data_IF_456293907739
#
_entry.id   IF_456293907739
#
_cell.length_a   1.000
_cell.length_b   1.000
_cell.length_c   1.000
_cell.angle_alpha   90.00
_cell.angle_beta   90.00
_cell.angle_gamma   90.00
#
_symmetry.space_group_name_H-M   'P 1'
#
loop_
_entity.id
_entity.type
_entity.pdbx_description
1 polymer ?
#
# COMPACT_ATOMS: atom_id res chain seq x y z
N UNK A 1 44.02 10.67 14.02
CA UNK A 1 43.46 11.33 13.30
C UNK A 1 43.79 12.46 12.10
N UNK A 2 44.32 11.98 10.84
CA UNK A 2 44.17 12.90 10.16
C UNK A 2 42.91 14.30 9.76
N UNK A 3 43.39 15.24 10.13
CA UNK A 3 42.44 16.19 10.02
C UNK A 3 42.08 16.56 8.39
N UNK A 4 43.15 16.31 7.49
CA UNK A 4 43.02 17.02 5.89
C UNK A 4 42.29 15.30 5.30
N UNK A 5 42.50 14.96 6.02
CA UNK A 5 41.41 13.06 5.55
C UNK A 5 40.04 13.31 5.74
N UNK A 6 39.93 13.77 6.82
CA UNK A 6 38.53 14.34 7.34
C UNK A 6 37.85 15.54 6.64
N UNK A 7 38.59 16.79 6.20
CA UNK A 7 37.79 17.52 5.35
C UNK A 7 37.40 16.88 4.27
N UNK A 8 38.27 16.15 3.49
CA UNK A 8 38.31 15.72 2.25
C UNK A 8 37.14 14.55 2.21
N UNK A 9 36.71 13.53 3.54
CA UNK A 9 35.67 12.91 2.69
C UNK A 9 34.73 13.66 3.43
N UNK A 10 34.48 14.88 3.91
CA UNK A 10 33.40 15.40 4.83
C UNK A 10 33.24 15.87 3.24
N UNK A 11 33.51 16.52 2.23
CA UNK A 11 33.31 17.10 1.01
C UNK A 11 32.65 15.88 0.37
N UNK A 12 33.32 14.76 0.46
CA UNK A 12 32.81 14.10 -0.56
C UNK A 12 31.05 13.50 -0.03
N UNK A 13 31.35 13.34 0.96
CA UNK A 13 30.30 12.63 1.56
C UNK A 13 28.78 14.13 1.53
N UNK A 14 29.40 15.38 1.53
CA UNK A 14 28.06 16.74 1.32
C UNK A 14 27.76 16.27 -0.46
N UNK A 15 28.92 16.04 -1.43
CA UNK A 15 27.97 16.01 -2.54
C UNK A 15 27.82 14.73 -3.64
N UNK A 16 28.00 13.20 -2.68
CA UNK A 16 27.29 12.31 -2.83
C UNK A 16 26.07 12.59 -1.89
N UNK A 17 25.47 13.29 -1.26
CA UNK A 17 24.31 13.47 -0.61
C UNK A 17 23.64 14.34 -1.60
N UNK A 18 23.89 15.56 -1.73
CA UNK A 18 23.20 16.31 -2.79
C UNK A 18 22.91 15.68 -4.14
N UNK A 19 23.97 14.77 -4.65
CA UNK A 19 23.39 14.21 -6.05
C UNK A 19 22.22 13.28 -5.26
N UNK A 20 21.85 12.84 -4.13
CA UNK A 20 20.86 11.80 -3.27
C UNK A 20 19.75 12.82 -3.52
N UNK A 21 19.77 14.08 -3.62
CA UNK A 21 18.51 15.04 -3.12
C UNK A 21 18.06 14.49 -1.54
N UNK A 22 19.36 14.51 -0.72
CA UNK A 22 19.40 14.49 0.97
C UNK A 22 19.41 15.96 0.91
N UNK A 23 18.54 17.04 1.26
CA UNK A 23 18.67 18.45 1.79
C UNK A 23 18.64 18.34 3.41
N UNK A 24 19.32 19.10 4.55
CA UNK A 24 19.56 19.38 5.97
C UNK A 24 20.14 18.35 6.41
N UNK A 25 21.02 17.73 5.83
CA UNK A 25 21.98 16.53 6.36
C UNK A 25 23.18 16.94 7.63
N UNK A 26 23.28 16.28 8.95
CA UNK A 26 24.35 16.48 9.98
C UNK A 26 25.35 15.42 9.81
N UNK A 27 26.69 15.78 9.90
CA UNK A 27 27.90 15.08 9.61
C UNK A 27 28.33 14.82 11.44
N UNK A 28 28.28 13.73 11.07
CA UNK A 28 29.22 13.49 12.60
C UNK A 28 30.50 12.89 12.66
N UNK A 29 31.58 13.55 12.95
CA UNK A 29 32.68 12.66 13.04
C UNK A 29 33.05 12.04 14.07
N UNK A 30 33.27 10.42 14.37
CA UNK A 30 32.93 9.74 15.19
C UNK A 30 34.29 9.00 15.44
N UNK A 31 35.04 8.27 16.41
CA UNK A 31 35.84 7.41 16.78
C UNK A 31 35.18 6.38 17.58
N UNK A 32 33.99 5.23 17.36
CA UNK A 32 33.84 4.63 18.49
C UNK A 32 34.71 3.93 19.24
N UNK A 33 35.87 3.47 18.91
CA UNK A 33 36.44 2.89 20.04
C UNK A 33 37.13 3.70 20.71
N UNK A 34 37.38 5.31 20.71
CA UNK A 34 37.52 6.39 21.54
C UNK A 34 36.62 6.68 22.59
N UNK A 35 35.28 6.45 21.88
CA UNK A 35 33.94 7.64 22.45
C UNK A 35 34.12 8.56 21.72
N UNK A 36 34.53 8.71 20.48
CA UNK A 36 35.12 10.49 20.38
C UNK A 36 33.56 10.69 19.31
N UNK A 37 32.74 11.84 19.65
CA UNK A 37 31.62 12.88 18.60
C UNK A 37 30.44 11.72 19.12
N UNK A 38 30.21 10.77 19.90
CA UNK A 38 29.14 9.83 20.50
C UNK A 38 28.38 10.86 21.54
N UNK A 39 29.17 11.63 21.85
CA UNK A 39 28.05 12.53 22.88
C UNK A 39 26.97 13.11 21.84
N UNK A 40 27.72 13.89 21.21
CA UNK A 40 27.38 14.92 19.95
C UNK A 40 26.06 14.04 18.63
N UNK A 41 26.49 13.05 18.70
CA UNK A 41 25.27 12.20 17.95
C UNK A 41 24.70 11.35 18.73
N UNK A 42 24.29 11.22 19.97
CA UNK A 42 23.75 10.41 21.04
C UNK A 42 22.50 11.73 21.06
N UNK A 43 22.99 12.91 21.30
CA UNK A 43 22.12 14.40 21.28
C UNK A 43 21.32 14.59 20.49
N UNK A 44 21.90 14.34 19.12
CA UNK A 44 21.18 14.17 17.62
C UNK A 44 20.21 13.41 17.71
N UNK A 45 20.33 12.25 17.83
CA UNK A 45 19.78 10.80 17.81
C UNK A 45 18.29 11.23 18.93
N UNK A 46 18.98 11.73 19.98
CA UNK A 46 17.23 12.11 20.99
C UNK A 46 16.32 13.06 20.43
N UNK A 47 16.75 13.55 19.22
CA UNK A 47 16.35 15.32 18.63
C UNK A 47 15.34 14.53 17.31
N UNK A 48 15.69 13.40 16.72
CA UNK A 48 15.18 13.09 15.82
C UNK A 48 13.73 12.82 15.90
N UNK A 49 12.25 13.11 15.75
CA UNK A 49 10.95 13.16 16.00
C UNK A 49 10.76 11.69 15.30
N UNK A 50 9.87 11.34 16.69
CA UNK A 50 9.25 10.08 15.85
C UNK A 50 8.27 10.47 14.88
N UNK A 51 8.27 9.39 14.05
CA UNK A 51 6.90 9.70 12.99
C UNK A 51 5.85 9.55 13.43
N UNK A 52 4.58 10.65 13.19
CA UNK A 52 3.33 10.02 13.30
C UNK A 52 2.94 8.53 12.92
N UNK A 53 1.96 8.22 13.77
CA UNK A 53 0.97 7.19 12.79
C UNK A 53 -0.20 7.50 13.26
N UNK A 54 -0.82 7.52 11.71
CA UNK A 54 -2.14 7.50 12.09
C UNK A 54 -2.95 6.58 12.64
N UNK A 55 -3.67 6.67 13.67
CA UNK A 55 -4.41 5.86 14.22
C UNK A 55 -5.60 5.14 14.23
N UNK A 56 -6.19 5.69 12.43
CA UNK A 56 -7.27 5.32 11.68
C UNK A 56 -7.04 4.21 10.49
N UNK A 57 -5.44 3.31 10.38
CA UNK A 57 -4.93 2.37 9.61
C UNK A 57 -5.32 1.61 10.49
N UNK A 58 -5.47 0.13 9.71
CA UNK A 58 -5.49 -1.29 9.94
C UNK A 58 -3.95 -1.65 10.04
N UNK A 59 -4.02 -2.58 11.06
CA UNK A 59 -2.50 -3.02 11.44
C UNK A 59 -2.08 -4.11 10.74
N UNK A 60 -0.60 -4.01 10.34
CA UNK A 60 -0.14 -4.32 9.43
C UNK A 60 1.46 -5.09 10.03
N UNK A 61 1.97 -5.84 10.15
CA UNK A 61 2.99 -6.29 10.07
C UNK A 61 4.02 -7.33 8.98
N UNK A 62 4.97 -6.55 8.49
CA UNK A 62 5.83 -7.65 7.54
C UNK A 62 6.53 -8.61 8.62
N UNK A 63 6.59 -10.13 8.79
CA UNK A 63 7.40 -10.66 9.06
C UNK A 63 8.42 -10.89 8.22
N UNK A 64 9.72 -10.67 9.10
CA UNK A 64 11.33 -10.88 9.12
C UNK A 64 11.61 -12.17 9.13
N UNK A 65 11.44 -12.63 10.53
CA UNK A 65 11.56 -14.09 11.50
C UNK A 65 10.47 -14.58 11.85
N UNK A 66 10.51 -16.03 11.93
CA UNK A 66 9.73 -17.27 12.82
C UNK A 66 10.27 -17.87 13.44
N UNK A 67 10.42 -18.14 14.62
CA UNK A 67 11.03 -19.28 15.98
C UNK A 67 10.29 -19.61 16.63
N UNK A 68 10.24 -20.73 17.29
CA UNK A 68 9.61 -21.48 18.60
C UNK A 68 10.69 -20.97 19.68
N UNK A 69 9.89 -20.22 20.50
CA UNK A 69 10.61 -20.54 22.07
C UNK A 69 10.04 -21.58 23.03
N UNK A 70 10.52 -22.55 23.68
CA UNK A 70 10.33 -23.53 24.14
C UNK A 70 9.46 -22.82 25.51
N UNK A 71 8.29 -22.96 25.67
CA UNK A 71 7.37 -23.07 26.65
C UNK A 71 6.47 -21.87 26.50
N UNK A 72 6.61 -21.05 25.35
CA UNK A 72 6.20 -20.07 24.73
C UNK A 72 5.19 -20.18 23.44
N UNK A 73 5.82 -20.68 22.96
CA UNK A 73 5.24 -21.33 21.66
C UNK A 73 6.16 -20.67 20.35
N UNK A 74 5.20 -20.03 19.10
CA UNK A 74 5.83 -19.81 18.06
C UNK A 74 5.91 -17.99 18.16
N UNK A 75 7.30 -17.43 17.72
CA UNK A 75 7.10 -16.21 18.06
C UNK A 75 7.43 -15.51 16.89
N UNK A 76 7.11 -14.48 16.46
CA UNK A 76 7.53 -13.79 14.71
C UNK A 76 7.96 -12.68 15.49
N UNK A 77 8.92 -12.14 14.41
CA UNK A 77 9.22 -10.83 14.74
C UNK A 77 8.91 -9.81 12.97
N UNK A 78 8.99 -8.59 13.36
CA UNK A 78 8.84 -8.45 12.20
C UNK A 78 8.48 -6.40 12.52
N UNK A 79 8.48 -5.42 11.61
CA UNK A 79 7.99 -4.40 11.74
C UNK A 79 7.12 -3.78 10.89
N UNK A 80 6.15 -3.19 12.36
CA UNK A 80 4.91 -2.65 12.12
C UNK A 80 4.69 -1.41 11.52
N UNK A 81 4.16 -1.79 9.95
CA UNK A 81 4.27 -0.90 8.45
C UNK A 81 3.08 -0.05 8.92
N UNK A 82 2.04 -0.09 9.67
CA UNK A 82 0.71 0.79 10.45
C UNK A 82 0.16 -0.28 11.37
N UNK A 83 -1.08 0.83 11.92
CA UNK A 83 -2.11 0.64 12.65
C UNK A 83 -1.21 0.31 14.40
N UNK A 84 -1.62 -0.37 14.73
CA UNK A 84 -1.59 -0.72 16.42
C UNK A 84 -2.18 -2.19 16.34
N UNK A 85 -1.63 -3.12 18.11
CA UNK A 85 -2.20 -4.35 18.02
C UNK A 85 -1.93 -4.63 20.03
N UNK A 86 -2.43 -4.91 20.32
CA UNK A 86 -3.00 -5.68 21.73
C UNK A 86 -2.57 -6.78 21.53
N UNK A 87 -2.09 -7.37 23.10
CA UNK A 87 -2.15 -8.76 23.77
C UNK A 87 -4.24 -9.02 23.50
N UNK A 88 -4.24 -10.44 22.88
CA UNK A 88 -5.64 -10.81 22.87
C UNK A 88 -6.13 -10.48 21.72
N UNK A 89 -5.53 -10.01 20.71
CA UNK A 89 -5.91 -9.57 19.33
C UNK A 89 -5.85 -10.86 18.37
N UNK A 90 -7.03 -11.25 17.32
CA UNK A 90 -6.78 -12.17 16.71
C UNK A 90 -6.60 -10.71 15.15
N UNK A 91 -5.28 -11.95 14.68
CA UNK A 91 -4.62 -11.15 13.34
C UNK A 91 -4.65 -12.31 12.39
N UNK A 92 -5.25 -11.68 11.03
CA UNK A 92 -4.67 -12.57 9.93
C UNK A 92 -3.02 -12.96 9.35
N UNK A 93 -2.91 -14.14 9.50
CA UNK A 93 -1.83 -14.54 9.31
C UNK A 93 -2.19 -14.86 7.05
N UNK A 94 -1.32 -13.92 6.53
CA UNK A 94 -1.11 -14.45 4.86
C UNK A 94 -0.14 -15.31 4.25
N UNK A 95 -0.27 -16.44 3.46
CA UNK A 95 0.57 -17.29 3.35
C UNK A 95 -0.54 -18.95 3.73
N UNK A 96 -0.80 -18.49 4.93
CA UNK A 96 -1.64 -19.84 5.46
C UNK A 96 -2.44 -19.42 5.40
N UNK A 97 -3.53 -18.48 5.54
CA UNK A 97 -4.80 -17.91 5.46
C UNK A 97 -5.68 -18.40 6.71
N UNK A 98 -4.86 -18.21 7.88
CA UNK A 98 -5.79 -18.16 9.07
C UNK A 98 -5.26 -17.73 10.56
N UNK A 99 -6.54 -17.25 11.25
CA UNK A 99 -6.39 -16.59 12.11
C UNK A 99 -5.44 -16.83 12.97
N UNK A 100 -4.94 -16.22 13.19
CA UNK A 100 -3.14 -16.16 14.61
C UNK A 100 -3.89 -15.01 15.57
N UNK A 101 -4.07 -15.62 16.97
CA UNK A 101 -4.11 -14.38 18.25
C UNK A 101 -3.15 -14.46 19.42
N UNK A 102 -2.97 -13.43 19.38
CA UNK A 102 -1.94 -12.63 20.09
C UNK A 102 -1.94 -12.99 22.04
N UNK A 103 -0.76 -13.52 22.17
CA UNK A 103 -0.63 -13.90 23.54
C UNK A 103 0.27 -13.26 23.72
N UNK A 104 1.15 -12.50 23.82
CA UNK A 104 2.29 -12.08 24.31
C UNK A 104 3.11 -11.30 23.50
N UNK A 105 3.61 -9.90 23.66
CA UNK A 105 3.81 -8.95 22.39
C UNK A 105 5.49 -8.57 23.23
N UNK A 106 6.09 -8.21 22.56
CA UNK A 106 7.75 -7.08 22.92
C UNK A 106 8.01 -6.24 21.61
N UNK A 107 7.72 -4.83 21.98
CA UNK A 107 8.08 -3.99 21.14
C UNK A 107 9.84 -3.47 21.85
N UNK A 108 10.69 -3.53 20.64
CA UNK A 108 11.80 -3.22 20.45
C UNK A 108 12.87 -3.91 21.97
N UNK A 109 12.14 -5.45 21.99
CA UNK A 109 13.16 -5.85 23.07
C UNK A 109 12.22 -5.90 24.55
N UNK A 110 11.35 -4.87 24.62
CA UNK A 110 10.65 -4.95 26.28
C UNK A 110 9.47 -5.59 26.04
N UNK A 111 9.07 -6.02 27.16
CA UNK A 111 7.43 -7.14 27.03
C UNK A 111 6.81 -5.90 26.91
N UNK A 112 5.61 -5.92 26.81
CA UNK A 112 4.51 -4.60 26.29
C UNK A 112 3.15 -5.67 26.61
N UNK A 113 2.04 -4.67 26.89
CA UNK A 113 0.23 -5.32 26.33
C UNK A 113 0.07 -4.68 24.87
N UNK A 114 0.65 -3.67 24.35
CA UNK A 114 0.63 -3.05 23.31
C UNK A 114 1.58 -2.50 22.53
N UNK A 115 1.60 -2.45 21.25
CA UNK A 115 2.40 -1.95 20.26
C UNK A 115 1.62 -1.11 19.02
N UNK A 116 2.34 -0.21 18.17
CA UNK A 116 1.83 0.77 17.20
C UNK A 116 3.25 0.36 16.51
N UNK A 117 2.68 0.57 14.82
CA UNK A 117 3.48 1.07 13.70
C UNK A 117 4.86 1.58 13.95
N UNK A 118 5.96 1.86 12.98
CA UNK A 118 7.35 2.17 13.22
C UNK A 118 8.42 1.09 14.23
N UNK A 119 7.47 0.55 14.82
CA UNK A 119 8.53 -0.70 16.01
C UNK A 119 8.87 -2.10 15.55
N UNK A 120 9.98 -2.00 15.82
CA UNK A 120 10.28 -3.76 15.70
C UNK A 120 9.66 -4.51 16.86
N UNK A 121 8.56 -5.62 16.61
CA UNK A 121 7.79 -6.16 17.20
C UNK A 121 8.38 -7.14 17.34
N UNK A 122 8.28 -8.07 18.28
CA UNK A 122 7.93 -9.96 18.36
C UNK A 122 6.62 -10.00 18.62
N UNK A 123 6.14 -10.51 18.36
CA UNK A 123 4.54 -11.51 18.60
C UNK A 123 4.72 -12.97 19.19
N UNK A 124 3.92 -13.21 20.11
CA UNK A 124 4.14 -14.86 20.33
C UNK A 124 2.59 -14.93 19.95
N UNK A 125 2.14 -15.94 18.79
CA UNK A 125 1.35 -15.98 18.41
C UNK A 125 0.83 -17.56 18.40
N UNK A 126 -0.60 -17.71 18.45
CA UNK A 126 -1.19 -18.89 18.43
C UNK A 126 -2.58 -18.96 17.19
N UNK A 127 -2.64 -20.02 16.74
CA UNK A 127 -3.03 -20.69 16.15
C UNK A 127 -3.42 -22.05 15.05
N UNK A 128 -3.51 -22.29 14.47
CA UNK A 128 -3.39 -23.63 13.45
C UNK A 128 -2.20 -23.51 12.48
N UNK A 129 -1.56 -22.43 12.87
CA UNK A 129 -0.21 -22.28 11.54
C UNK A 129 0.85 -22.57 12.77
N UNK A 130 1.72 -23.39 11.93
CA UNK A 130 3.25 -23.54 12.36
C UNK A 130 4.45 -22.74 11.79
N UNK A 131 5.45 -23.80 11.84
CA UNK A 131 6.68 -21.89 12.14
C UNK A 131 7.09 -22.61 10.84
N UNK A 132 6.81 -24.23 9.95
CA UNK A 132 7.67 -24.62 9.10
C UNK A 132 6.70 -24.06 7.79
N UNK A 133 5.28 -23.49 7.82
CA UNK A 133 4.15 -22.91 6.78
C UNK A 133 4.98 -21.08 6.61
N UNK A 134 5.38 -20.72 7.41
CA UNK A 134 5.73 -19.21 7.85
C UNK A 134 6.96 -18.76 6.73
N UNK A 135 6.72 -18.10 6.11
CA UNK A 135 7.89 -17.54 5.01
C UNK A 135 8.46 -15.97 5.71
N UNK A 136 9.33 -15.66 5.44
CA UNK A 136 10.22 -14.20 5.22
C UNK A 136 9.22 -13.41 4.37
N UNK A 137 8.59 -12.21 4.70
CA UNK A 137 7.58 -11.47 3.74
C UNK A 137 6.48 -11.52 4.00
N UNK A 138 5.88 -12.61 4.85
CA UNK A 138 4.18 -12.80 5.12
C UNK A 138 3.71 -11.71 5.93
N UNK A 139 2.62 -11.72 6.23
CA UNK A 139 2.01 -10.66 6.55
C UNK A 139 0.75 -11.03 7.88
N UNK A 140 1.23 -10.74 8.69
CA UNK A 140 -0.19 -10.15 9.81
C UNK A 140 -0.50 -9.06 9.83
N UNK A 141 -2.13 -9.47 9.76
CA UNK A 141 -2.83 -8.13 9.42
C UNK A 141 -3.82 -8.06 10.29
N UNK A 142 -4.30 -7.12 10.50
CA UNK A 142 -5.85 -6.45 11.93
C UNK A 142 -7.02 -7.45 10.87
N UNK A 143 -6.60 -7.49 9.82
CA UNK A 143 -8.10 -8.06 8.97
C UNK A 143 -7.87 -8.95 7.56
N UNK A 144 -8.71 -9.93 6.95
CA UNK A 144 -8.17 -10.89 6.65
C UNK A 144 -8.21 -9.69 5.06
N UNK A 145 -7.52 -9.91 4.26
CA UNK A 145 -7.64 -9.60 3.34
C UNK A 145 -8.83 -10.31 2.01
N UNK A 146 -9.06 -8.89 1.73
CA UNK A 146 -10.24 -9.37 0.74
C UNK A 146 -10.14 -9.61 -1.11
N UNK A 147 -10.09 -11.00 -1.56
CA UNK A 147 -9.83 -11.27 -2.79
C UNK A 147 -8.37 -12.11 -2.85
N UNK A 148 -7.58 -11.71 -4.04
CA UNK A 148 -6.29 -12.58 -4.30
C UNK A 148 -5.25 -10.91 -4.02
N UNK A 149 -4.21 -11.89 -3.53
CA UNK A 149 -3.05 -11.48 -4.14
C UNK A 149 -2.32 -10.39 -5.42
N UNK A 150 -2.21 -9.42 -5.58
CA UNK A 150 -1.82 -8.70 -7.07
C UNK A 150 -0.93 -8.96 -7.59
N UNK A 151 -0.89 -9.36 -8.97
CA UNK A 151 0.02 -10.04 -9.71
C UNK A 151 0.41 -8.65 -10.52
N UNK A 152 -0.27 -7.31 -10.40
CA UNK A 152 -0.45 -6.23 -11.78
C UNK A 152 -0.72 -5.19 -10.87
N UNK A 153 0.01 -4.22 -10.59
CA UNK A 153 -0.13 -3.13 -10.02
C UNK A 153 0.61 -1.73 -10.72
N UNK A 154 0.08 0.33 -11.17
CA UNK A 154 0.86 0.72 -10.88
C UNK A 154 1.06 1.47 -10.00
N UNK A 155 2.36 1.73 -10.46
CA UNK A 155 3.33 2.52 -9.61
C UNK A 155 3.83 4.07 -10.35
N UNK A 156 4.16 4.87 -9.48
CA UNK A 156 5.32 5.88 -9.89
C UNK A 156 6.82 5.64 -9.58
N UNK A 157 7.08 6.12 -10.97
CA UNK A 157 8.99 6.02 -10.72
C UNK A 157 9.76 6.60 -10.04
N UNK A 158 10.53 6.68 -9.64
CA UNK A 158 12.00 7.13 -9.42
C UNK A 158 13.45 6.92 -9.88
N UNK A 159 13.66 7.64 -10.99
CA UNK A 159 14.64 6.46 -11.82
C UNK A 159 16.02 7.18 -11.58
N UNK A 160 16.88 5.81 -11.20
CA UNK A 160 18.33 6.23 -11.00
C UNK A 160 19.12 5.88 -11.83
N UNK A 161 18.38 5.02 -12.84
CA UNK A 161 19.12 4.83 -14.19
C UNK A 161 18.05 4.29 -15.08
N UNK A 162 18.06 4.15 -16.26
CA UNK A 162 17.05 4.05 -17.21
C UNK A 162 16.52 2.88 -17.62
N UNK A 163 15.28 2.51 -17.48
CA UNK A 163 14.57 1.50 -17.44
C UNK A 163 14.00 1.10 -18.72
N UNK A 164 13.94 0.13 -19.23
CA UNK A 164 13.94 -0.36 -20.46
C UNK A 164 12.13 -0.95 -20.98
N UNK A 165 11.25 -0.75 -21.96
CA UNK A 165 10.36 -1.55 -21.89
C UNK A 165 10.23 -2.72 -21.61
N UNK A 166 9.34 -3.55 -21.12
CA UNK A 166 9.08 -4.54 -20.88
C UNK A 166 10.68 -5.81 -20.16
N UNK A 167 11.16 -5.01 -20.10
CA UNK A 167 12.30 -5.59 -18.81
C UNK A 167 12.02 -6.48 -17.29
N UNK A 168 12.74 -7.25 -17.35
CA UNK A 168 12.89 -8.55 -16.16
C UNK A 168 13.60 -7.69 -14.68
N UNK A 169 13.36 -7.41 -13.90
CA UNK A 169 13.73 -7.02 -12.53
C UNK A 169 13.42 -7.89 -10.93
N UNK A 170 14.72 -7.18 -10.47
CA UNK A 170 14.00 -7.69 -8.62
C UNK A 170 13.21 -6.66 -8.12
N UNK A 171 12.32 -7.02 -7.36
CA UNK A 171 11.20 -6.05 -6.64
C UNK A 171 11.31 -6.33 -5.10
N UNK A 172 11.82 -5.59 -4.62
CA UNK A 172 11.93 -5.45 -2.90
C UNK A 172 10.53 -5.28 -2.47
N UNK A 173 10.09 -5.28 -1.02
CA UNK A 173 8.79 -4.64 -1.04
C UNK A 173 8.83 -4.97 0.54
N UNK A 174 9.01 -4.16 1.49
CA UNK A 174 9.22 -4.85 3.19
C UNK A 174 10.21 -5.78 3.46
N UNK A 175 9.65 -7.10 4.00
CA UNK A 175 10.25 -8.10 3.95
C UNK A 175 10.50 -9.31 3.05
N UNK A 176 9.68 -8.64 1.32
CA UNK A 176 9.64 -9.79 0.38
C UNK A 176 11.09 -9.33 -0.46
N UNK A 177 11.11 -10.35 -1.54
CA UNK A 177 11.13 -10.42 -2.71
C UNK A 177 10.93 -11.06 -3.97
N UNK A 178 10.44 -10.45 -4.82
CA UNK A 178 9.85 -10.84 -5.98
C UNK A 178 10.00 -10.84 -7.31
N UNK A 179 10.32 -11.38 -8.38
CA UNK A 179 10.70 -11.38 -9.48
C UNK A 179 9.63 -10.83 -10.29
N UNK A 180 9.58 -9.92 -11.75
CA UNK A 180 8.92 -9.43 -12.22
C UNK A 180 9.01 -8.88 -13.77
N UNK A 181 8.42 -8.01 -14.17
CA UNK A 181 8.61 -7.21 -15.33
C UNK A 181 7.94 -5.87 -14.59
N UNK A 182 8.27 -5.07 -15.70
CA UNK A 182 8.13 -3.50 -16.03
C UNK A 182 7.92 -3.07 -17.33
N UNK A 183 6.77 -2.40 -17.24
CA UNK A 183 6.23 -1.55 -18.67
C UNK A 183 5.63 -0.39 -18.43
N UNK A 184 6.64 0.35 -19.28
CA UNK A 184 6.43 2.03 -18.96
C UNK A 184 5.29 2.28 -19.28
N UNK A 185 5.00 3.54 -18.94
CA UNK A 185 3.57 4.76 -19.04
C UNK A 185 4.00 5.87 -19.68
N UNK A 186 3.27 7.32 -19.99
CA UNK A 186 3.89 7.84 -19.69
C UNK A 186 4.21 8.67 -18.26
N UNK A 187 4.61 9.89 -17.75
CA UNK A 187 4.16 10.60 -17.14
C UNK A 187 5.16 10.24 -15.70
N UNK A 188 6.14 9.21 -15.90
CA UNK A 188 7.29 8.65 -14.84
C UNK A 188 6.02 7.52 -14.42
N UNK A 189 5.17 7.10 -14.48
CA UNK A 189 4.14 6.10 -14.40
C UNK A 189 4.77 4.50 -14.96
N UNK A 190 4.55 3.45 -14.72
CA UNK A 190 4.51 1.70 -15.11
C UNK A 190 3.63 1.31 -14.20
N UNK A 191 3.68 0.15 -14.99
CA UNK A 191 2.80 -0.65 -14.54
C UNK A 191 3.94 -1.78 -14.29
N UNK A 192 4.03 -2.59 -13.03
CA UNK A 192 4.80 -3.49 -12.30
C UNK A 192 3.89 -5.10 -12.61
N UNK A 193 4.34 -5.98 -13.35
CA UNK A 193 3.90 -7.57 -13.14
C UNK A 193 4.77 -8.38 -12.19
N UNK A 194 4.41 -8.88 -11.41
CA UNK A 194 4.76 -9.68 -10.54
C UNK A 194 5.00 -11.16 -11.04
N UNK A 195 5.57 -12.35 -11.03
CA UNK A 195 5.76 -13.33 -11.44
C UNK A 195 4.86 -14.39 -10.23
N UNK A 196 5.14 -13.93 -8.89
CA UNK A 196 4.54 -14.58 -7.55
C UNK A 196 3.52 -12.96 -6.92
N UNK A 197 2.18 -13.54 -7.23
CA UNK A 197 1.39 -12.06 -6.67
C UNK A 197 2.02 -12.02 -4.97
N UNK A 198 1.77 -10.78 -4.68
CA UNK A 198 1.99 -9.99 -3.45
C UNK A 198 0.92 -9.38 -2.80
N UNK A 199 0.83 -8.80 -1.52
CA UNK A 199 0.00 -8.18 -1.06
C UNK A 199 0.80 -6.79 -1.05
N UNK A 200 0.05 -5.64 -1.35
CA UNK A 200 0.41 -4.50 -1.26
C UNK A 200 -0.89 -3.80 -0.95
N UNK A 201 -0.15 -2.06 -0.54
CA UNK A 201 -1.73 -1.19 -0.11
C UNK A 201 -1.13 -0.30 -0.84
N UNK A 202 -2.01 0.80 -1.32
CA UNK A 202 -1.72 2.07 -2.00
C UNK A 202 -0.54 2.93 -1.24
N UNK A 203 0.07 3.63 -1.85
CA UNK A 203 1.71 4.25 -1.52
C UNK A 203 2.80 3.33 -0.56
N UNK A 204 2.40 2.42 -0.87
CA UNK A 204 3.70 1.55 -0.48
C UNK A 204 4.72 1.89 -1.52
N UNK A 205 5.86 1.87 -0.53
CA UNK A 205 6.97 2.23 -1.33
C UNK A 205 8.27 1.01 -1.51
N UNK A 206 8.21 0.63 -2.72
CA UNK A 206 9.14 -0.69 -3.83
C UNK A 206 10.37 -0.54 -3.96
N UNK A 207 11.60 -0.97 -3.97
CA UNK A 207 12.99 -0.60 -4.43
C UNK A 207 13.34 -1.58 -5.72
N UNK A 208 13.32 -1.19 -7.23
CA UNK A 208 13.31 -2.07 -8.34
C UNK A 208 14.89 -2.23 -8.50
N UNK A 209 15.87 -3.52 -8.66
CA UNK A 209 16.59 -3.92 -8.96
C UNK A 209 16.89 -4.27 -10.22
N UNK A 210 18.09 -4.44 -11.13
CA UNK A 210 18.60 -5.20 -12.00
C UNK A 210 18.40 -6.81 -11.92
N UNK A 211 17.90 -7.29 -13.06
CA UNK A 211 17.92 -8.94 -13.08
C UNK A 211 19.29 -9.42 -12.10
N UNK A 212 20.44 -8.75 -12.30
CA UNK A 212 21.66 -9.50 -12.16
C UNK A 212 21.77 -9.43 -10.91
N UNK A 213 20.96 -8.40 -10.21
CA UNK A 213 21.09 -7.83 -8.75
C UNK A 213 22.28 -6.74 -8.57
N UNK A 214 23.06 -6.55 -9.53
CA UNK A 214 24.24 -5.31 -9.40
C UNK A 214 23.88 -4.36 -9.40
N UNK A 215 22.67 -3.29 -10.40
CA UNK A 215 22.26 -1.90 -9.85
C UNK A 215 21.17 -1.88 -9.20
N UNK A 216 20.90 -0.97 -8.39
CA UNK A 216 19.42 -0.22 -8.30
C UNK A 216 19.17 0.57 -8.99
N UNK A 217 18.33 0.08 -10.11
CA UNK A 217 17.75 1.00 -11.09
C UNK A 217 16.57 2.13 -10.67
N UNK A 218 15.69 1.76 -9.87
CA UNK A 218 14.88 2.76 -9.42
C UNK A 218 13.90 2.73 -7.97
N UNK A 219 13.29 3.88 -7.70
CA UNK A 219 11.99 3.73 -6.46
C UNK A 219 10.97 3.24 -7.06
N UNK A 220 9.81 2.90 -6.67
CA UNK A 220 8.90 2.67 -6.89
C UNK A 220 7.72 2.84 -5.77
N UNK A 221 6.48 3.48 -6.08
CA UNK A 221 5.44 3.69 -4.69
C UNK A 221 4.53 3.22 -5.63
N UNK A 222 3.64 2.24 -4.83
CA UNK A 222 2.23 1.46 -5.45
C UNK A 222 1.03 3.27 -5.68
N UNK A 223 0.18 3.48 -6.47
CA UNK A 223 -0.67 3.99 -7.12
C UNK A 223 -1.87 3.71 -7.05
N UNK A 224 -1.79 2.77 -7.66
CA UNK A 224 -3.29 1.56 -7.91
C UNK A 224 -2.72 0.54 -7.92
N UNK A 225 -3.89 -0.21 -7.06
CA UNK A 225 -3.87 -1.95 -6.76
C UNK A 225 -4.58 -2.72 -8.13
N UNK A 226 -5.08 -1.60 -9.22
CA UNK A 226 -6.02 -2.60 -9.84
C UNK A 226 -6.01 -1.86 -11.57
N UNK A 227 -5.53 -2.34 -12.52
CA UNK A 227 -5.24 -1.90 -12.94
C UNK A 227 -6.56 -2.36 -14.15
N UNK A 228 -6.83 -1.45 -15.16
CA UNK A 228 -7.83 -2.46 -16.04
C UNK A 228 -6.88 -2.32 -17.49
N UNK A 229 -7.10 -3.76 -18.22
CA UNK A 229 -6.57 -4.53 -19.07
C UNK A 229 -6.14 -3.87 -20.28
N UNK A 230 -7.48 -2.79 -20.70
CA UNK A 230 -7.48 -2.33 -21.97
C UNK A 230 -7.64 -0.85 -21.46
N UNK A 231 -6.78 0.04 -22.18
CA UNK A 231 -7.03 1.31 -22.08
C UNK A 231 -6.29 2.34 -20.82
N UNK A 232 -5.21 1.41 -20.83
CA UNK A 232 -4.10 2.23 -19.81
C UNK A 232 -3.31 3.18 -20.47
N UNK A 233 -2.82 3.56 -21.73
CA UNK A 233 -2.30 4.35 -22.22
C UNK A 233 -3.12 5.53 -23.25
N UNK A 234 -4.86 5.57 -22.58
CA UNK A 234 -5.69 6.53 -22.73
C UNK A 234 -4.84 7.99 -22.29
N UNK A 235 -5.17 8.99 -22.45
CA UNK A 235 -4.88 10.22 -22.22
C UNK A 235 -6.08 10.50 -21.12
N UNK A 236 -7.00 10.08 -20.80
CA UNK A 236 -7.79 10.12 -19.75
C UNK A 236 -7.57 9.51 -18.55
N UNK A 237 -7.09 8.60 -18.89
CA UNK A 237 -6.64 7.22 -17.37
C UNK A 237 -5.18 7.90 -17.20
N UNK A 238 -4.33 8.03 -17.71
CA UNK A 238 -2.65 9.11 -17.51
C UNK A 238 -3.47 10.32 -16.49
N UNK A 239 -4.22 10.98 -16.99
CA UNK A 239 -4.07 12.07 -16.39
C UNK A 239 -4.85 11.96 -14.84
N UNK A 240 -6.14 11.12 -14.96
CA UNK A 240 -6.54 10.64 -13.51
C UNK A 240 -4.96 9.76 -12.85
N UNK A 241 -4.47 8.86 -13.40
CA UNK A 241 -3.15 7.83 -12.54
C UNK A 241 -2.43 9.31 -11.55
N UNK A 242 -1.92 10.52 -12.91
CA UNK A 242 -0.95 11.78 -12.11
C UNK A 242 -1.69 12.57 -10.76
N UNK A 243 -3.06 12.48 -11.25
CA UNK A 243 -3.95 13.08 -9.86
C UNK A 243 -3.93 12.41 -9.06
N UNK A 244 -4.55 11.40 -9.40
CA UNK A 244 -3.94 10.23 -7.91
C UNK A 244 -2.77 10.26 -7.65
N UNK A 245 -1.39 10.12 -8.12
CA UNK A 245 0.18 9.83 -7.86
C UNK A 245 -0.26 11.10 -6.43
N UNK A 246 -0.86 12.24 -7.19
CA UNK A 246 -0.18 13.64 -5.80
C UNK A 246 -1.09 14.18 -5.42
N UNK A 247 -2.08 12.94 -5.10
CA UNK A 247 -3.39 13.27 -3.60
C UNK A 247 -2.99 12.94 -2.31
N UNK A 248 -2.59 14.59 -1.82
CA UNK A 248 -2.05 14.14 -0.55
C UNK A 248 -2.43 13.30 0.94
N UNK A 249 -4.07 13.05 0.79
CA UNK A 249 -4.98 12.54 1.42
C UNK A 249 -5.75 11.19 1.54
N UNK A 250 -6.50 10.80 2.35
CA UNK A 250 -7.52 9.70 1.79
C UNK A 250 -8.61 10.43 1.32
N UNK A 251 -8.61 11.35 1.46
CA UNK A 251 -10.16 12.20 1.00
C UNK A 251 -10.16 12.83 -0.30
N UNK A 252 -9.15 13.30 -0.63
CA UNK A 252 -9.16 13.64 -2.10
C UNK A 252 -8.63 12.85 -2.81
N UNK A 253 -7.79 11.55 -2.26
CA UNK A 253 -7.58 10.23 -3.20
C UNK A 253 -9.44 9.42 -3.75
N UNK A 254 -10.25 9.70 -2.56
CA UNK A 254 -11.41 8.98 -2.31
C UNK A 254 -12.01 9.91 -3.37
N UNK A 255 -12.10 11.64 -3.87
CA UNK A 255 -12.84 12.48 -4.63
C UNK A 255 -12.28 12.20 -5.97
N UNK A 256 -10.89 11.83 -6.15
CA UNK A 256 -11.04 11.19 -7.32
C UNK A 256 -11.02 9.79 -7.94
N UNK A 257 -11.28 8.95 -6.94
CA UNK A 257 -12.24 7.46 -7.32
C UNK A 257 -13.27 7.87 -7.93
N UNK A 258 -14.45 8.87 -7.47
CA UNK A 258 -15.29 9.01 -7.39
C UNK A 258 -16.13 9.78 -8.24
N UNK A 259 -15.26 10.55 -8.92
CA UNK A 259 -15.04 11.43 -10.59
C UNK A 259 -15.13 10.23 -11.75
N UNK A 260 -14.45 9.06 -11.52
CA UNK A 260 -14.47 8.27 -12.70
C UNK A 260 -15.52 7.34 -12.45
N UNK A 261 -15.80 6.82 -11.50
CA UNK A 261 -17.48 6.09 -11.27
C UNK A 261 -17.37 5.45 -9.52
N UNK A 262 -18.28 5.02 -9.29
CA UNK A 262 -18.13 3.90 -8.45
C UNK A 262 -17.11 3.33 -7.19
N UNK A 263 -17.05 3.16 -6.14
CA UNK A 263 -16.27 3.13 -5.23
C UNK A 263 -16.52 2.21 -4.83
N UNK A 264 -15.78 0.73 -4.79
CA UNK A 264 -16.16 -0.10 -3.58
C UNK A 264 -15.29 -0.18 -2.44
N UNK A 265 -16.11 0.21 -1.36
CA UNK A 265 -15.36 0.43 -0.07
C UNK A 265 -14.31 -0.27 0.58
N UNK A 266 -14.85 -1.96 0.37
CA UNK A 266 -13.70 -3.04 0.71
C UNK A 266 -12.34 -2.70 0.29
N UNK A 267 -12.38 -2.65 -1.65
CA UNK A 267 -11.35 -2.49 -1.74
C UNK A 267 -10.50 -1.03 -1.67
N UNK A 268 -11.16 0.18 -1.71
CA UNK A 268 -10.52 1.52 -1.33
C UNK A 268 -9.97 1.37 0.91
N UNK A 269 -10.98 0.78 1.24
CA UNK A 269 -10.33 0.26 2.37
C UNK A 269 -9.00 -0.35 2.80
N UNK A 270 -9.02 -1.13 1.70
CA UNK A 270 -7.89 -2.32 1.71
C UNK A 270 -6.76 -1.56 0.81
N UNK A 271 -6.89 -0.43 0.07
CA UNK A 271 -6.13 0.58 -0.91
C UNK A 271 -5.55 1.28 -0.19
N UNK A 272 -6.20 2.20 1.05
CA UNK A 272 -5.48 3.15 1.96
C UNK A 272 -5.37 2.42 3.01
N UNK A 273 -5.51 1.19 3.64
CA UNK A 273 -5.93 0.71 4.57
C UNK A 273 -6.16 1.10 5.79
N UNK A 274 -7.73 1.52 5.56
CA UNK A 274 -8.29 2.16 6.41
C UNK A 274 -8.84 1.25 7.42
N UNK A 275 -8.90 1.68 8.75
CA UNK A 275 -9.73 0.68 9.70
C UNK A 275 -11.18 1.18 9.51
N UNK A 276 -12.29 0.44 10.30
CA UNK A 276 -13.97 0.84 10.26
C UNK A 276 -13.97 2.17 11.21
N UNK A 277 -13.09 2.68 11.84
CA UNK A 277 -13.38 4.12 12.10
C UNK A 277 -12.78 5.14 10.89
N UNK A 278 -11.74 5.06 10.08
CA UNK A 278 -11.18 6.26 9.38
C UNK A 278 -11.91 5.94 8.44
N UNK A 279 -12.47 4.57 8.09
CA UNK A 279 -13.30 4.80 6.70
C UNK A 279 -15.09 5.47 7.17
N UNK A 280 -15.61 5.42 8.47
CA UNK A 280 -16.75 6.03 8.19
C UNK A 280 -16.46 7.48 8.62
N UNK A 281 -15.55 8.32 9.27
CA UNK A 281 -15.30 9.53 9.59
C UNK A 281 -14.97 9.86 7.82
N UNK A 282 -14.63 9.33 6.99
CA UNK A 282 -14.29 9.23 5.58
C UNK A 282 -15.41 9.58 4.48
N UNK A 283 -16.24 8.73 4.89
CA UNK A 283 -17.97 8.77 4.35
C UNK A 283 -18.70 9.79 4.92
N UNK A 284 -18.60 10.22 6.01
CA UNK A 284 -19.51 11.28 6.67
C UNK A 284 -18.87 12.63 6.59
N UNK A 285 -17.66 12.91 5.32
CA UNK A 285 -17.71 14.08 4.81
C UNK A 285 -18.47 14.02 3.79
N UNK A 286 -19.46 14.96 3.74
CA UNK A 286 -20.21 15.31 2.77
C UNK A 286 -20.91 15.18 1.69
N UNK A 287 -22.32 14.50 1.35
CA UNK A 287 -22.56 14.80 -0.30
C UNK A 287 -22.09 13.43 -1.16
N UNK A 288 -22.22 12.17 -0.73
CA UNK A 288 -21.96 10.72 -1.22
C UNK A 288 -23.25 9.79 -0.68
N UNK A 289 -23.51 9.06 -1.94
CA UNK A 289 -24.27 8.46 -2.32
C UNK A 289 -24.05 7.12 -1.37
N UNK A 290 -24.42 6.22 -0.88
CA UNK A 290 -24.19 4.93 -0.12
C UNK A 290 -24.82 3.68 -0.54
N UNK A 291 -24.69 3.02 -1.40
CA UNK A 291 -25.60 1.66 -1.97
C UNK A 291 -24.65 0.57 -1.72
N UNK A 292 -25.21 -0.24 -0.17
CA UNK A 292 -24.10 -1.66 -0.34
C UNK A 292 -22.84 -1.30 -0.01
N UNK A 293 -22.02 -2.05 -0.18
CA UNK A 293 -20.47 -1.31 -0.15
C UNK A 293 -19.91 -0.50 -1.54
N UNK A 294 -20.94 0.45 -1.90
CA UNK A 294 -20.45 1.62 -2.90
C UNK A 294 -21.18 2.64 -2.73
N UNK A 295 -19.52 3.57 -2.92
CA UNK A 295 -20.23 4.97 -2.64
C UNK A 295 -19.83 5.34 -3.92
N UNK A 296 -21.12 6.36 -4.37
CA UNK A 296 -20.85 7.32 -5.27
C UNK A 296 -21.07 8.91 -5.34
N UNK A 297 -20.76 9.90 -5.72
CA UNK A 297 -20.49 11.39 -6.03
C UNK A 297 -21.69 11.76 -6.78
N UNK A 298 -23.06 12.79 -5.78
CA UNK A 298 -24.13 13.43 -6.62
C UNK A 298 -23.81 13.90 -8.17
N UNK A 299 -22.93 14.17 -8.50
CA UNK A 299 -22.54 14.62 -9.54
C UNK A 299 -22.97 13.28 -10.60
N UNK A 300 -21.75 12.35 -10.26
CA UNK A 300 -21.80 11.23 -10.88
C UNK A 300 -23.46 10.13 -11.06
N UNK A 301 -24.01 9.80 -10.18
CA UNK A 301 -25.05 9.79 -9.64
C UNK A 301 -26.06 10.54 -10.84
N UNK A 302 -26.14 11.65 -10.90
CA UNK A 302 -27.08 12.32 -11.87
C UNK A 302 -26.66 12.51 -13.33
N UNK A 303 -25.47 12.36 -13.12
CA UNK A 303 -24.78 11.84 -14.54
C UNK A 303 -25.32 10.12 -15.14
N UNK A 304 -25.48 9.67 -14.28
CA UNK A 304 -25.93 7.88 -14.39
C UNK A 304 -27.03 7.89 -14.40
N UNK A 305 -27.54 8.36 -14.18
CA UNK A 305 -29.83 9.06 -13.80
C UNK A 305 -30.08 9.74 -15.29
N UNK A 306 -29.18 10.94 -15.51
CA UNK A 306 -29.63 11.08 -16.92
C UNK A 306 -29.50 10.31 -17.83
N UNK A 307 -28.24 9.08 -17.98
CA UNK A 307 -28.13 8.52 -19.17
C UNK A 307 -29.07 7.22 -18.92
N UNK A 308 -29.84 6.34 -17.92
CA UNK A 308 -30.70 5.60 -17.67
C UNK A 308 -31.73 6.18 -18.43
N UNK A 309 -32.19 7.40 -18.01
CA UNK A 309 -33.32 8.14 -19.05
C UNK A 309 -33.42 8.09 -20.34
N UNK A 310 -31.97 8.57 -20.67
CA UNK A 310 -32.53 8.61 -22.60
C UNK A 310 -32.08 7.22 -22.86
N UNK A 311 -31.69 6.49 -22.32
CA UNK A 311 -31.13 5.08 -22.68
C UNK A 311 -32.65 4.38 -22.51
N UNK A 312 -33.64 5.05 -22.09
CA UNK A 312 -35.40 4.37 -21.79
C UNK A 312 -35.78 4.92 -22.60
N UNK A 313 -36.01 6.46 -22.88
CA UNK A 313 -36.48 7.19 -23.71
C UNK A 313 -36.10 6.50 -25.06
N UNK A 314 -35.05 6.25 -25.52
CA UNK A 314 -34.42 5.44 -26.76
C UNK A 314 -35.30 3.51 -26.72
N UNK A 315 -35.06 2.83 -25.71
CA UNK A 315 -36.15 1.84 -25.77
C UNK A 315 -37.44 2.22 -25.78
N UNK A 316 -37.96 2.76 -25.62
CA UNK A 316 -39.65 3.56 -25.61
C UNK A 316 -40.12 3.70 -27.43
N UNK A 317 -39.20 4.44 -27.82
CA UNK A 317 -38.42 4.48 -29.07
C UNK A 317 -38.84 3.17 -30.42
N UNK A 318 -38.00 2.43 -29.72
CA UNK A 318 -37.95 1.22 -30.62
C UNK A 318 -38.99 0.28 -30.13
N UNK A 319 -39.61 0.20 -29.28
CA UNK A 319 -40.49 -0.42 -28.61
C UNK A 319 -41.77 0.10 -27.99
N UNK A 320 -42.65 0.58 -28.99
CA UNK A 320 -43.39 1.80 -29.09
C UNK A 320 -44.61 0.64 -28.46
N UNK A 321 -45.22 -0.58 -28.43
CA UNK A 321 -46.25 -1.25 -28.53
C UNK A 321 -46.14 -2.11 -27.09
N UNK A 322 -44.67 -1.81 -26.26
CA UNK A 322 -44.85 -2.94 -24.72
C UNK A 322 -44.88 -1.48 -23.82
N UNK A 323 -45.61 -1.63 -22.59
CA UNK A 323 -45.54 -0.80 -22.01
C UNK A 323 -44.36 -0.04 -20.58
N UNK A 324 -43.33 -0.95 -21.34
CA UNK A 324 -42.10 -0.66 -20.91
C UNK A 324 -40.94 -1.95 -20.78
N UNK A 325 -39.80 -1.55 -20.72
CA UNK A 325 -38.60 -2.55 -20.47
C UNK A 325 -38.78 -3.49 -18.84
N UNK A 326 -38.80 -4.75 -19.12
CA UNK A 326 -39.00 -5.51 -17.69
C UNK A 326 -37.67 -5.17 -17.02
N UNK A 327 -38.07 -5.45 -15.55
CA UNK A 327 -36.66 -5.33 -14.55
C UNK A 327 -35.49 -5.93 -14.97
N UNK A 328 -35.59 -7.32 -15.91
CA UNK A 328 -34.86 -8.10 -16.26
C UNK A 328 -33.91 -7.51 -17.22
N UNK A 329 -34.33 -6.38 -17.87
CA UNK A 329 -33.76 -5.25 -19.36
C UNK A 329 -32.50 -4.67 -18.84
N UNK A 330 -32.39 -4.50 -17.47
CA UNK A 330 -31.35 -3.28 -16.51
C UNK A 330 -29.91 -4.25 -16.94
N UNK A 331 -30.48 -5.55 -16.49
CA UNK A 331 -29.11 -6.60 -16.33
C UNK A 331 -28.23 -6.91 -17.70
N UNK A 332 -28.96 -6.30 -18.99
CA UNK A 332 -28.27 -6.41 -20.36
C UNK A 332 -27.38 -5.26 -20.82
N UNK A 333 -27.32 -4.38 -19.68
CA UNK A 333 -26.88 -3.11 -19.90
C UNK A 333 -25.50 -3.47 -19.81
N UNK A 334 -24.40 -3.19 -20.48
CA UNK A 334 -22.82 -3.18 -20.31
C UNK A 334 -22.69 -3.10 -19.20
N UNK A 335 -21.35 -3.98 -19.04
CA UNK A 335 -21.08 -4.53 -17.57
C UNK A 335 -19.98 -3.46 -16.64
N UNK A 336 -20.49 -2.36 -16.96
CA UNK A 336 -20.32 -1.02 -15.90
C UNK A 336 -21.43 -0.78 -15.27
N UNK A 337 -22.63 -1.18 -15.66
CA UNK A 337 -24.06 -1.47 -14.67
C UNK A 337 -24.14 -2.45 -14.01
N UNK A 338 -23.49 -3.30 -13.46
CA UNK A 338 -23.62 -4.47 -13.14
C UNK A 338 -23.09 -4.18 -11.61
N UNK A 339 -24.29 -3.76 -10.84
CA UNK A 339 -24.22 -3.92 -9.36
C UNK A 339 -24.45 -5.20 -8.96
N UNK A 340 -23.48 -6.48 -8.90
CA UNK A 340 -24.05 -7.49 -8.51
C UNK A 340 -25.28 -8.26 -7.66
N UNK A 341 -26.38 -8.23 -7.83
CA UNK A 341 -27.34 -9.01 -7.35
C UNK A 341 -26.86 -8.30 -5.64
N UNK A 342 -28.64 -7.86 -4.87
CA UNK A 342 -28.72 -7.74 -3.95
C UNK A 342 -29.37 -9.05 -3.36
N UNK A 343 -28.72 -9.15 -3.04
CA UNK A 343 -29.25 -10.48 -1.50
C UNK A 343 -28.04 -10.55 -0.08
#
# INVERSE_FOLDING_TARGET
>A
MDEARIGEVREEVLAALDNYGFADTVLFVTAANEGRGIAELRAHLQQLPARSHAAQHRFRLAIDRAFTVKGAGLVVTGTALSGEVNVGDTLWLTGVNTPMRVRSLHAQNQPTDHAYAGQRIALNIAGDAEKEQLNRGDWLLSDAPVGEAFSRVIVSLTLHAPLSQWQPLHIHHAASHVTGRVSLLEGGLAELIFDTPLWLADNDRLVLRDISARATLAGARVVTLKAPRRGKRKPDYLHWLSTLADAQDDSAALAIHLERGAVNLPDFGWARQLNPLGMRQLIEQHGFIQAGDNLLSAPVAARWQRKILDTLATYHEQHRDEPGPDASVYAAWPCQWRMKRWS
#
